data_IF_588792284095
#
_entry.id   IF_588792284095
#
_cell.length_a   1.000
_cell.length_b   1.000
_cell.length_c   1.000
_cell.angle_alpha   90.00
_cell.angle_beta   90.00
_cell.angle_gamma   90.00
#
_symmetry.space_group_name_H-M   'P 1'
#
loop_
_entity.id
_entity.type
_entity.pdbx_description
1 polymer ?
#
# COMPACT_ATOMS: atom_id res chain seq x y z
N UNK A 1 -5.26 12.96 -10.94
CA UNK A 1 -5.42 12.21 -9.58
C UNK A 1 -6.09 12.83 -8.69
N UNK A 2 -6.97 13.10 -8.15
CA UNK A 2 -7.59 13.44 -7.08
C UNK A 2 -7.65 12.36 -5.33
N UNK A 3 -7.12 12.90 -4.79
CA UNK A 3 -6.43 12.90 -3.66
C UNK A 3 -7.40 13.56 -1.96
N UNK A 4 -8.01 12.81 -1.36
CA UNK A 4 -8.73 13.55 -0.42
C UNK A 4 -8.06 12.88 0.97
N UNK A 5 -7.78 13.60 1.95
CA UNK A 5 -7.50 13.46 3.06
C UNK A 5 -8.40 13.56 4.06
N UNK A 6 -8.65 12.31 4.75
CA UNK A 6 -9.90 12.73 5.70
C UNK A 6 -9.25 12.70 7.18
N UNK A 7 -9.86 13.41 8.17
CA UNK A 7 -9.64 14.01 9.53
C UNK A 7 -8.10 14.63 9.76
N UNK A 8 -7.64 15.09 8.62
CA UNK A 8 -6.38 16.03 8.69
C UNK A 8 -6.62 17.10 9.23
N UNK A 9 -6.16 17.76 10.08
CA UNK A 9 -6.54 19.00 11.10
C UNK A 9 -6.37 20.01 10.14
N UNK A 10 -7.60 21.15 10.32
CA UNK A 10 -7.72 21.95 9.43
C UNK A 10 -6.56 23.17 9.76
N UNK A 11 -6.31 23.37 11.07
CA UNK A 11 -5.09 24.22 11.29
C UNK A 11 -3.63 24.00 10.83
N UNK A 12 -3.33 22.30 10.78
CA UNK A 12 -2.14 22.23 9.81
C UNK A 12 -1.93 22.34 8.22
N UNK A 13 -3.44 22.05 7.94
CA UNK A 13 -3.62 22.20 6.24
C UNK A 13 -3.56 24.03 6.04
N UNK A 14 -3.93 24.87 6.96
CA UNK A 14 -3.76 26.40 6.93
C UNK A 14 -2.32 26.47 7.00
N UNK A 15 -1.83 26.05 7.82
CA UNK A 15 -0.15 26.88 7.97
C UNK A 15 0.15 26.02 6.83
N UNK A 16 0.95 24.67 6.41
CA UNK A 16 0.82 24.33 5.18
C UNK A 16 0.39 25.33 3.92
N UNK A 17 -0.46 25.75 3.59
CA UNK A 17 -1.32 26.16 2.54
C UNK A 17 -0.37 27.53 2.58
N UNK A 18 -0.18 28.29 3.65
CA UNK A 18 0.20 29.59 4.08
C UNK A 18 1.86 29.42 3.88
N UNK A 19 2.59 28.24 4.57
CA UNK A 19 4.31 27.91 4.11
C UNK A 19 4.16 27.57 2.52
N UNK A 20 3.52 26.86 1.68
CA UNK A 20 3.73 26.70 0.55
C UNK A 20 3.54 28.21 -0.29
N UNK A 21 2.61 29.05 -0.30
CA UNK A 21 2.49 30.18 -0.77
C UNK A 21 3.58 31.37 -0.43
N UNK A 22 3.99 31.17 0.79
CA UNK A 22 5.50 32.20 1.14
C UNK A 22 6.77 31.64 0.90
N UNK A 23 6.64 30.19 0.37
CA UNK A 23 7.81 29.84 -0.70
C UNK A 23 7.52 29.66 -2.50
N UNK A 24 6.05 30.75 -2.61
CA UNK A 24 6.06 30.96 -3.72
C UNK A 24 5.83 29.15 -4.64
N UNK A 25 5.60 28.47 -3.72
CA UNK A 25 4.97 27.14 -4.20
C UNK A 25 3.67 26.74 -4.33
N UNK A 26 2.98 26.09 -5.61
CA UNK A 26 1.61 25.40 -5.89
C UNK A 26 1.74 24.45 -4.56
N UNK A 27 0.34 24.62 -4.61
CA UNK A 27 -0.01 24.01 -2.91
C UNK A 27 0.18 22.11 -3.62
N UNK A 28 0.16 21.77 -4.54
CA UNK A 28 0.53 20.89 -5.37
C UNK A 28 2.14 20.03 -5.02
N UNK A 29 3.00 21.53 -5.21
CA UNK A 29 3.94 20.99 -5.47
C UNK A 29 4.80 21.24 -4.44
N UNK A 30 4.41 22.29 -3.14
CA UNK A 30 4.72 21.52 -1.51
C UNK A 30 4.54 20.33 -1.15
N UNK A 31 2.98 19.80 -1.66
CA UNK A 31 2.61 18.68 -1.04
C UNK A 31 3.33 17.35 -1.67
N UNK A 32 3.80 17.66 -2.99
CA UNK A 32 4.87 16.40 -3.60
C UNK A 32 6.22 16.34 -2.57
N UNK A 33 6.74 17.93 -2.57
CA UNK A 33 8.15 17.84 -1.76
C UNK A 33 7.69 17.41 -0.18
N UNK A 34 6.89 17.68 -0.08
CA UNK A 34 6.90 16.81 1.68
C UNK A 34 6.32 15.17 1.70
N UNK A 35 5.86 14.82 0.21
CA UNK A 35 5.46 13.78 -0.45
C UNK A 35 7.33 12.92 0.24
N UNK A 36 7.71 12.88 -0.72
CA UNK A 36 9.48 13.28 -1.01
C UNK A 36 10.42 13.54 -0.01
N UNK A 37 10.25 14.13 1.41
CA UNK A 37 10.39 14.37 2.09
C UNK A 37 10.36 12.86 3.12
N UNK A 38 9.08 12.66 3.58
CA UNK A 38 8.37 12.17 4.30
C UNK A 38 8.63 10.54 3.52
N UNK A 39 9.33 10.27 2.55
CA UNK A 39 10.13 8.94 1.38
C UNK A 39 11.30 8.78 1.85
N UNK A 40 11.69 10.15 1.80
CA UNK A 40 13.38 9.66 1.71
C UNK A 40 13.53 9.63 3.34
N UNK A 41 12.83 9.93 4.46
CA UNK A 41 13.03 9.77 6.03
C UNK A 41 12.71 8.42 6.03
N UNK A 42 11.77 7.86 5.96
CA UNK A 42 11.50 6.37 5.55
C UNK A 42 12.47 5.66 5.07
N UNK A 43 13.13 6.12 4.38
CA UNK A 43 14.15 5.10 3.56
C UNK A 43 15.33 5.13 4.76
N UNK A 44 15.13 6.36 5.64
CA UNK A 44 16.35 5.83 6.63
C UNK A 44 16.23 5.67 8.12
N UNK A 45 14.62 5.55 8.36
CA UNK A 45 14.17 5.39 9.50
C UNK A 45 14.30 3.98 9.65
N UNK A 46 14.98 2.85 9.82
CA UNK A 46 14.46 1.83 10.05
C UNK A 46 13.61 0.84 9.23
N UNK A 47 14.05 0.62 7.68
CA UNK A 47 13.25 -0.91 6.89
C UNK A 47 12.48 -1.54 7.60
N UNK A 48 11.29 -1.46 7.79
CA UNK A 48 10.86 -2.72 9.01
C UNK A 48 10.57 -3.56 8.29
N UNK A 49 10.38 -4.90 8.68
CA UNK A 49 10.07 -6.13 8.02
C UNK A 49 9.20 -6.25 7.39
N UNK A 50 7.81 -5.30 7.57
CA UNK A 50 7.02 -5.12 6.42
C UNK A 50 7.39 -4.33 5.65
N UNK A 51 8.13 -3.19 5.42
CA UNK A 51 8.52 -2.81 4.05
C UNK A 51 9.16 -3.88 3.63
N UNK A 52 10.19 -4.51 3.86
CA UNK A 52 10.61 -5.65 3.02
C UNK A 52 9.57 -6.71 2.45
N UNK A 53 8.41 -7.32 3.22
CA UNK A 53 7.56 -7.83 2.68
C UNK A 53 7.06 -7.21 1.36
N UNK A 54 6.20 -5.29 1.81
CA UNK A 54 5.60 -4.58 0.62
C UNK A 54 6.55 -4.85 -0.59
N UNK A 55 7.75 -4.47 -0.52
CA UNK A 55 8.55 -4.57 -1.84
C UNK A 55 8.58 -5.89 -2.44
N UNK A 56 8.74 -7.02 -1.96
CA UNK A 56 8.80 -8.14 -2.49
C UNK A 56 7.61 -8.13 -3.32
N UNK A 57 6.41 -8.27 -2.55
CA UNK A 57 4.92 -8.55 -2.69
C UNK A 57 4.97 -7.08 -4.19
N UNK A 58 5.26 -6.20 -4.64
CA UNK A 58 5.31 -5.06 -5.30
C UNK A 58 5.96 -5.75 -6.40
N UNK A 59 7.37 -6.07 -6.44
CA UNK A 59 8.13 -6.65 -7.68
C UNK A 59 7.95 -7.77 -7.83
N UNK A 60 6.65 -8.93 -6.73
CA UNK A 60 6.51 -9.88 -7.55
C UNK A 60 4.76 -9.85 -8.11
N UNK A 61 4.30 -8.65 -8.02
CA UNK A 61 3.14 -8.62 -8.54
C UNK A 61 2.58 -9.06 -9.52
N UNK A 62 3.35 -9.25 -10.95
CA UNK A 62 2.74 -9.35 -12.25
C UNK A 62 3.34 -11.31 -11.96
N UNK A 63 3.86 -12.00 -11.16
CA UNK A 63 4.08 -13.12 -10.99
C UNK A 63 3.05 -13.78 -9.90
N UNK A 64 2.60 -13.38 -9.04
CA UNK A 64 1.29 -13.11 -8.00
C UNK A 64 0.07 -13.81 -8.65
N UNK A 65 0.06 -12.78 -9.97
CA UNK A 65 -1.47 -12.49 -9.96
C UNK A 65 -1.56 -13.34 -11.13
N UNK A 66 -0.41 -14.27 -11.54
CA UNK A 66 -0.62 -15.93 -12.33
C UNK A 66 -1.41 -16.76 -11.54
N UNK A 67 -1.31 -16.95 -10.24
CA UNK A 67 -1.70 -18.00 -9.29
C UNK A 67 -3.11 -17.59 -8.77
N UNK A 68 -3.80 -17.19 -9.83
CA UNK A 68 -5.08 -17.31 -9.31
C UNK A 68 -5.90 -18.30 -8.21
N UNK A 69 -6.59 -18.24 -7.43
CA UNK A 69 -6.79 -18.71 -6.15
C UNK A 69 -5.97 -19.12 -5.30
N UNK A 70 -4.89 -19.14 -5.41
CA UNK A 70 -4.19 -20.07 -4.77
C UNK A 70 -3.58 -18.87 -3.62
N UNK A 71 -2.86 -18.98 -2.31
CA UNK A 71 -2.59 -18.08 -1.42
C UNK A 71 -0.92 -18.55 -1.58
N UNK A 72 -0.65 -16.85 -1.49
CA UNK A 72 0.58 -16.39 -1.81
C UNK A 72 1.23 -15.91 -0.61
N UNK A 73 2.63 -16.24 0.29
CA UNK A 73 2.73 -16.10 1.45
C UNK A 73 4.21 -15.30 1.32
N UNK A 74 4.20 -14.12 1.40
CA UNK A 74 5.71 -13.45 1.80
C UNK A 74 5.60 -12.68 3.57
N UNK A 75 6.96 -13.41 3.84
CA UNK A 75 7.23 -13.32 5.18
C UNK A 75 8.86 -13.04 5.18
N UNK A 76 9.24 -11.94 6.12
CA UNK A 76 11.05 -11.36 6.21
C UNK A 76 11.26 -11.04 5.18
N UNK A 77 10.97 -10.53 3.56
CA UNK A 77 11.49 -10.33 2.68
C UNK A 77 11.76 -11.25 1.71
N UNK A 78 11.31 -12.29 1.91
CA UNK A 78 11.51 -13.17 1.01
C UNK A 78 9.48 -13.91 0.82
N UNK A 79 9.30 -14.54 -0.76
CA UNK A 79 8.47 -15.65 -1.12
C UNK A 79 8.55 -16.69 -0.04
N UNK A 80 7.80 -16.86 0.47
CA UNK A 80 7.62 -18.15 1.47
C UNK A 80 7.16 -19.67 0.21
N UNK A 81 5.95 -18.95 -0.48
CA UNK A 81 5.56 -20.15 -1.29
C UNK A 81 4.62 -20.10 -1.29
N UNK A 82 3.74 -20.26 -1.79
CA UNK A 82 1.90 -20.77 -2.45
C UNK A 82 1.51 -22.03 -2.32
N UNK A 83 0.20 -21.89 -1.61
CA UNK A 83 -0.43 -22.53 -1.12
C UNK A 83 -2.05 -22.75 -1.00
N UNK A 84 -2.57 -23.76 -1.14
CA UNK A 84 -3.90 -24.15 -1.46
C UNK A 84 -4.70 -23.98 0.02
N UNK A 85 -3.98 -24.02 0.69
CA UNK A 85 -4.92 -24.10 2.59
C UNK A 85 -4.07 -23.27 3.11
N UNK A 86 -5.08 -22.44 4.24
CA UNK A 86 -4.46 -21.44 5.03
C UNK A 86 -4.15 -22.61 6.47
N UNK A 87 -3.86 -23.91 6.59
CA UNK A 87 -3.61 -24.39 7.82
C UNK A 87 -1.74 -24.53 7.02
N UNK A 88 -1.93 -25.01 6.09
CA UNK A 88 -0.85 -24.77 5.53
C UNK A 88 0.32 -24.14 5.84
N UNK A 89 0.01 -22.55 5.13
CA UNK A 89 0.36 -21.22 5.62
C UNK A 89 0.39 -20.71 7.35
N UNK A 90 -0.15 -21.43 7.87
CA UNK A 90 0.06 -21.46 9.46
C UNK A 90 1.31 -22.28 9.83
N UNK A 91 1.57 -23.03 9.40
CA UNK A 91 2.51 -24.38 9.85
C UNK A 91 3.90 -23.33 9.07
N UNK A 92 4.09 -22.88 7.56
CA UNK A 92 5.00 -22.92 6.88
C UNK A 92 5.35 -21.19 7.66
N UNK A 93 4.76 -20.06 8.14
CA UNK A 93 4.69 -19.21 8.98
C UNK A 93 5.48 -19.40 10.42
N UNK A 94 5.22 -20.47 11.33
CA UNK A 94 5.33 -20.75 12.61
C UNK A 94 7.00 -21.32 11.85
N UNK A 95 7.19 -22.20 11.16
CA UNK A 95 8.69 -22.54 10.82
C UNK A 95 9.74 -21.50 10.55
N UNK A 96 9.34 -20.65 9.98
CA UNK A 96 10.04 -19.25 9.41
C UNK A 96 9.97 -18.12 10.78
N UNK A 97 9.27 -18.46 11.97
CA UNK A 97 9.32 -17.78 12.93
C UNK A 97 8.98 -16.00 12.35
N UNK A 98 8.01 -16.08 11.30
CA UNK A 98 7.68 -14.60 10.56
C UNK A 98 7.24 -13.82 11.85
N UNK A 99 7.76 -12.37 11.77
CA UNK A 99 7.09 -11.55 13.00
C UNK A 99 6.10 -10.55 12.13
N UNK A 100 6.64 -10.74 10.89
CA UNK A 100 4.90 -10.30 10.00
C UNK A 100 4.97 -10.37 8.52
N UNK A 101 3.32 -10.82 7.57
CA UNK A 101 3.51 -12.09 6.54
C UNK A 101 2.53 -11.22 5.63
N UNK A 102 2.47 -11.11 4.56
CA UNK A 102 1.32 -10.54 3.85
C UNK A 102 1.14 -12.28 3.19
N UNK A 103 -0.38 -12.57 3.15
CA UNK A 103 -1.12 -13.29 2.74
C UNK A 103 -1.79 -12.98 1.83
N UNK A 104 -2.32 -13.15 0.49
CA UNK A 104 -2.53 -12.54 -0.91
C UNK A 104 -3.36 -13.93 -1.61
N UNK A 105 -4.61 -13.70 -2.13
CA UNK A 105 -4.91 -14.91 -2.78
C UNK A 105 -5.30 -14.27 -4.06
N UNK A 106 -4.84 -14.38 -5.19
CA UNK A 106 -5.01 -13.39 -6.46
C UNK A 106 -6.70 -14.12 -7.14
N UNK A 107 -7.02 -13.44 -7.30
CA UNK A 107 -8.46 -13.09 -8.17
C UNK A 107 -9.30 -14.02 -7.74
N UNK A 108 -9.66 -14.18 -6.73
CA UNK A 108 -11.35 -14.46 -6.13
C UNK A 108 -11.48 -13.38 -5.65
N UNK A 109 -10.78 -12.23 -5.21
CA UNK A 109 -11.73 -10.93 -5.14
C UNK A 109 -12.08 -10.63 -6.02
N UNK A 110 -13.19 -10.52 -6.51
CA UNK A 110 -13.83 -10.05 -8.45
C UNK A 110 -13.52 -8.20 -7.92
N UNK A 111 -13.05 -7.40 -8.53
CA UNK A 111 -13.27 -5.90 -8.78
C UNK A 111 -14.60 -5.83 -8.75
N UNK A 112 -14.85 -4.54 -7.51
CA UNK A 112 -16.40 -4.17 -7.22
C UNK A 112 -16.32 -3.53 -8.24
N UNK A 113 -17.26 -4.09 -9.17
CA UNK A 113 -17.94 -4.01 -10.32
C UNK A 113 -18.77 -3.40 -10.09
N UNK A 114 -18.91 -1.46 -10.39
CA UNK A 114 -19.84 -0.64 -10.23
C UNK A 114 -19.48 0.62 -9.65
N UNK A 115 -19.83 2.10 -9.58
CA UNK A 115 -19.78 3.25 -9.44
C UNK A 115 -19.48 3.33 -7.99
N UNK A 116 -17.91 3.18 -7.71
CA UNK A 116 -17.84 2.99 -6.03
C UNK A 116 -18.38 4.22 -5.76
N UNK A 117 -19.57 4.55 -4.34
CA UNK A 117 -20.02 6.12 -4.33
C UNK A 117 -19.18 5.76 -2.80
N UNK A 118 -17.94 6.70 -2.42
CA UNK A 118 -17.45 7.22 -1.32
C UNK A 118 -19.23 8.27 -1.12
N UNK A 119 -19.57 8.04 0.10
CA UNK A 119 -20.67 9.18 0.61
C UNK A 119 -19.80 10.47 0.51
N UNK A 120 -20.37 11.15 -0.88
CA UNK A 120 -20.09 12.51 -1.38
C UNK A 120 -19.64 12.82 -2.96
N UNK A 121 -18.73 11.95 -3.26
CA UNK A 121 -18.90 11.56 -4.70
C UNK A 121 -18.58 10.21 -5.75
N UNK A 122 -17.98 10.26 -6.40
CA UNK A 122 -17.60 9.00 -7.53
C UNK A 122 -16.41 8.39 -7.56
N UNK A 123 -16.20 7.34 -7.71
CA UNK A 123 -14.58 6.70 -7.77
C UNK A 123 -15.49 6.23 -9.09
N UNK A 124 -14.49 7.01 -10.46
CA UNK A 124 -14.35 5.94 -12.03
C UNK A 124 -13.13 4.81 -11.23
N UNK A 125 -13.61 3.73 -11.95
CA UNK A 125 -12.63 2.64 -11.76
C UNK A 125 -12.00 2.54 -13.48
N UNK A 126 -10.56 2.44 -13.66
CA UNK A 126 -10.04 2.23 -15.11
C UNK A 126 -10.51 1.13 -15.72
N UNK A 127 -11.09 0.81 -16.39
CA UNK A 127 -11.63 0.01 -17.80
C UNK A 127 -10.73 -1.26 -17.55
N UNK A 128 -10.81 -2.25 -17.72
CA UNK A 128 -9.72 -3.41 -17.63
C UNK A 128 -9.25 -3.52 -19.06
#
# INVERSE_FOLDING_TARGET
MVLVIKKASEEKIRQFKAEAVRRGLTLSKAFEEAVDLWLSTSSKALVSIEDFNNRVFAELKEEIDKHVGKYVVIANGKLIGVFDDVKDIAKALKEVKAQHAIVYRPGIDKPVSGVLEWWGSSIELKPA
#
